data_IF_142340419330
#
_entry.id   IF_142340419330
#
_cell.length_a   1.000
_cell.length_b   1.000
_cell.length_c   1.000
_cell.angle_alpha   90.00
_cell.angle_beta   90.00
_cell.angle_gamma   90.00
#
_symmetry.space_group_name_H-M   'P 1'
#
loop_
_entity.id
_entity.type
_entity.pdbx_description
1 polymer ?
#
# COMPACT_ATOMS: atom_id res chain seq x y z
N UNK A 1 -29.53 15.69 12.85
CA UNK A 1 -28.46 16.00 11.51
C UNK A 1 -29.30 16.36 10.37
N UNK A 2 -28.66 17.54 9.72
CA UNK A 2 -29.40 17.70 8.81
C UNK A 2 -28.53 17.16 7.20
N UNK A 3 -29.49 15.84 6.59
CA UNK A 3 -28.55 15.51 5.54
C UNK A 3 -27.95 16.34 4.71
N UNK A 4 -28.36 17.35 4.60
CA UNK A 4 -27.55 18.39 3.79
C UNK A 4 -26.11 18.41 3.50
N UNK A 5 -25.27 18.29 4.98
CA UNK A 5 -24.23 17.32 5.34
C UNK A 5 -23.03 16.88 4.15
N UNK A 6 -24.06 15.72 3.48
CA UNK A 6 -23.88 14.99 2.20
C UNK A 6 -24.01 15.46 1.23
N UNK A 7 -24.80 16.21 0.89
CA UNK A 7 -24.66 17.20 -0.58
C UNK A 7 -23.57 17.00 -1.29
N UNK A 8 -22.73 17.68 -0.83
CA UNK A 8 -21.59 18.03 -1.29
C UNK A 8 -21.05 17.35 -1.90
N UNK A 9 -21.09 15.83 -1.47
CA UNK A 9 -20.33 14.54 -1.50
C UNK A 9 -20.77 13.71 -2.53
N UNK A 10 -22.21 13.49 -2.85
CA UNK A 10 -23.29 13.61 -3.92
C UNK A 10 -24.08 14.36 -4.88
N UNK A 11 -23.06 15.39 -5.74
CA UNK A 11 -23.98 16.30 -6.67
C UNK A 11 -23.71 15.75 -7.91
N UNK A 12 -23.95 14.26 -8.14
CA UNK A 12 -24.61 13.06 -9.19
C UNK A 12 -25.90 13.06 -9.29
N UNK A 13 -26.58 13.42 -7.97
CA UNK A 13 -27.74 13.32 -7.73
C UNK A 13 -28.41 14.97 -8.40
N UNK A 14 -27.99 15.63 -8.77
CA UNK A 14 -27.81 16.84 -9.78
C UNK A 14 -27.55 16.77 -10.56
N UNK A 15 -26.28 16.48 -11.27
CA UNK A 15 -25.94 16.17 -12.72
C UNK A 15 -24.51 15.52 -12.36
N UNK A 16 -24.43 14.35 -13.51
CA UNK A 16 -23.06 13.79 -13.83
C UNK A 16 -22.06 15.09 -13.82
N UNK A 17 -22.29 15.41 -15.07
CA UNK A 17 -21.54 16.90 -15.37
C UNK A 17 -20.91 17.54 -14.00
N UNK A 18 -21.93 18.40 -13.02
CA UNK A 18 -21.66 18.75 -12.01
C UNK A 18 -20.97 18.07 -11.17
N UNK A 19 -20.95 16.44 -11.05
CA UNK A 19 -20.39 15.70 -9.87
C UNK A 19 -18.86 15.94 -10.68
N UNK A 20 -18.56 15.85 -11.87
CA UNK A 20 -17.34 15.49 -12.65
C UNK A 20 -16.55 16.86 -12.46
N UNK A 21 -17.14 17.62 -12.56
CA UNK A 21 -16.59 19.17 -12.17
C UNK A 21 -16.24 19.80 -10.90
N UNK A 22 -16.85 19.68 -10.13
CA UNK A 22 -17.06 20.39 -8.69
C UNK A 22 -16.79 19.43 -7.63
N UNK A 23 -16.84 17.79 -8.17
CA UNK A 23 -16.21 17.17 -6.69
C UNK A 23 -15.03 17.36 -6.18
N UNK A 24 -14.90 17.50 -5.32
CA UNK A 24 -13.37 18.07 -4.64
C UNK A 24 -11.99 17.12 -5.40
N UNK A 25 -12.26 15.75 -4.92
CA UNK A 25 -11.42 14.80 -5.46
C UNK A 25 -11.19 14.68 -7.05
N UNK A 26 -12.57 14.86 -7.67
CA UNK A 26 -12.15 14.27 -8.68
C UNK A 26 -11.74 15.66 -9.99
N UNK A 27 -12.02 17.22 -9.26
CA UNK A 27 -11.36 18.06 -9.33
C UNK A 27 -9.70 18.57 -9.42
N UNK A 28 -9.53 17.73 -8.27
CA UNK A 28 -7.94 17.50 -7.79
C UNK A 28 -7.14 16.78 -9.28
N UNK A 29 -8.17 16.01 -9.17
CA UNK A 29 -7.53 14.85 -10.53
C UNK A 29 -7.28 15.83 -11.82
N UNK A 30 -7.80 16.71 -12.21
CA UNK A 30 -8.45 17.39 -13.39
C UNK A 30 -6.76 17.81 -13.10
N UNK A 31 -5.96 18.62 -12.43
CA UNK A 31 -5.03 19.47 -12.25
C UNK A 31 -3.54 18.69 -12.35
N UNK A 32 -3.44 17.06 -11.64
CA UNK A 32 -2.92 16.64 -11.86
C UNK A 32 -1.95 16.35 -12.93
N UNK A 33 -0.75 16.26 -13.18
CA UNK A 33 -0.03 15.56 -14.63
C UNK A 33 -0.19 14.18 -15.00
N UNK A 34 -0.59 13.41 -13.86
CA UNK A 34 -0.50 12.42 -13.62
C UNK A 34 -1.69 11.32 -13.34
N UNK A 35 -2.74 10.85 -13.75
CA UNK A 35 -4.18 10.29 -12.88
C UNK A 35 -3.91 8.13 -13.30
N UNK A 36 -3.95 8.29 -11.48
CA UNK A 36 -4.55 6.55 -11.83
C UNK A 36 -5.61 5.91 -11.59
N UNK A 37 -5.93 4.86 -12.18
CA UNK A 37 -7.32 4.20 -11.76
C UNK A 37 -6.68 2.64 -11.91
N UNK A 38 -7.04 2.58 -10.40
CA UNK A 38 -6.55 0.92 -10.21
C UNK A 38 -7.86 0.05 -10.73
N UNK A 39 -6.71 -1.18 -11.32
CA UNK A 39 -7.61 -2.47 -11.24
C UNK A 39 -9.06 -2.44 -10.43
N UNK A 40 -8.51 -2.52 -8.90
CA UNK A 40 -9.68 -2.87 -8.00
C UNK A 40 -11.17 -1.63 -8.84
N UNK A 41 -11.06 -0.94 -9.34
CA UNK A 41 -12.65 -0.60 -10.24
C UNK A 41 -13.42 -1.74 -11.32
N UNK A 42 -12.73 -2.48 -11.30
CA UNK A 42 -13.17 -3.59 -12.19
C UNK A 42 -13.67 -4.64 -11.15
N UNK A 43 -12.63 -4.95 -10.47
CA UNK A 43 -12.84 -5.95 -9.32
C UNK A 43 -13.97 -6.04 -8.30
N UNK A 44 -14.43 -4.58 -7.66
CA UNK A 44 -15.48 -4.42 -6.97
C UNK A 44 -16.58 -4.86 -7.79
N UNK A 45 -17.32 -5.69 -6.92
CA UNK A 45 -18.71 -6.32 -7.50
C UNK A 45 -19.77 -4.82 -7.82
N UNK A 46 -20.50 -4.69 -9.10
CA UNK A 46 -21.29 -3.93 -9.45
C UNK A 46 -22.84 -3.71 -9.65
N UNK A 47 -22.73 -5.41 -9.22
CA UNK A 47 -24.38 -6.27 -9.74
C UNK A 47 -24.25 -7.57 -8.32
N UNK A 48 -23.39 -7.56 -7.58
CA UNK A 48 -23.93 -8.69 -6.76
C UNK A 48 -24.27 -7.85 -5.34
N UNK A 49 -25.18 -8.08 -4.71
CA UNK A 49 -25.33 -7.65 -3.20
C UNK A 49 -24.54 -7.66 -2.63
N UNK A 50 -24.20 -7.15 -1.56
CA UNK A 50 -22.89 -7.58 -0.60
C UNK A 50 -22.60 -6.44 0.02
N UNK A 51 -21.46 -6.66 1.03
CA UNK A 51 -20.95 -5.72 1.88
C UNK A 51 -19.20 -5.66 1.42
N UNK A 52 -18.87 -4.95 1.15
CA UNK A 52 -17.63 -5.07 0.41
C UNK A 52 -16.41 -4.27 1.25
N UNK A 53 -15.19 -4.47 1.63
CA UNK A 53 -14.09 -3.72 1.87
C UNK A 53 -12.85 -3.62 1.27
N UNK A 54 -12.75 -2.09 1.27
CA UNK A 54 -11.28 -1.72 0.38
C UNK A 54 -10.50 -1.06 1.59
N UNK A 55 -9.36 -1.54 1.90
CA UNK A 55 -8.29 -1.40 2.67
C UNK A 55 -7.27 -0.62 2.28
N UNK A 56 -6.04 0.08 3.03
CA UNK A 56 -4.82 0.37 2.50
C UNK A 56 -4.47 1.32 3.26
N UNK A 57 -3.47 2.16 3.72
CA UNK A 57 -2.73 3.00 4.19
C UNK A 57 -3.58 4.35 3.79
N UNK A 58 -3.01 5.32 4.67
CA UNK A 58 -3.50 6.53 4.08
C UNK A 58 -2.89 7.29 3.26
N UNK A 59 -3.95 7.95 2.29
CA UNK A 59 -3.53 8.52 1.39
C UNK A 59 -2.86 7.69 0.15
N UNK A 60 -3.59 6.58 0.13
CA UNK A 60 -3.00 5.97 -0.82
C UNK A 60 -3.93 5.75 -2.10
N UNK A 61 -5.14 6.33 -2.06
CA UNK A 61 -6.40 6.77 -3.03
C UNK A 61 -7.43 6.44 -2.96
N UNK A 62 -8.04 5.89 -1.36
CA UNK A 62 -9.31 4.99 -1.07
C UNK A 62 -10.24 5.96 -1.62
N UNK A 63 -10.66 7.14 -1.45
CA UNK A 63 -11.12 8.10 -1.62
C UNK A 63 -11.50 8.42 -2.82
N UNK A 64 -10.40 8.27 -3.66
CA UNK A 64 -10.30 9.10 -5.13
C UNK A 64 -10.69 7.52 -5.85
N UNK A 65 -10.69 6.12 -5.65
CA UNK A 65 -11.01 5.15 -5.86
C UNK A 65 -12.68 4.91 -6.13
N UNK A 66 -13.11 5.18 -4.91
CA UNK A 66 -14.34 5.09 -4.37
C UNK A 66 -15.13 6.31 -5.67
N UNK A 67 -14.98 7.68 -5.80
CA UNK A 67 -15.35 8.73 -6.88
C UNK A 67 -15.05 8.52 -7.83
N UNK A 68 -14.15 7.58 -8.75
CA UNK A 68 -13.71 7.11 -9.82
C UNK A 68 -14.50 5.88 -9.75
N UNK A 69 -15.34 4.81 -8.78
CA UNK A 69 -16.05 3.87 -9.21
C UNK A 69 -17.90 4.31 -9.17
N UNK A 70 -18.17 5.29 -8.20
CA UNK A 70 -19.09 6.19 -9.06
C UNK A 70 -19.22 6.46 -10.16
N UNK A 71 -18.30 7.77 -10.94
CA UNK A 71 -18.35 7.62 -12.08
C UNK A 71 -18.37 6.46 -13.19
N UNK A 72 -17.82 5.11 -12.85
CA UNK A 72 -17.86 3.93 -13.86
C UNK A 72 -19.59 3.76 -14.00
N UNK A 73 -20.30 3.38 -12.03
CA UNK A 73 -21.54 3.20 -12.11
C UNK A 73 -22.66 4.22 -12.82
N UNK A 74 -22.18 5.49 -12.79
CA UNK A 74 -22.71 6.37 -13.26
C UNK A 74 -22.82 6.44 -15.15
N UNK A 75 -21.45 6.34 -16.07
CA UNK A 75 -21.39 5.89 -17.30
C UNK A 75 -21.91 4.42 -17.61
N UNK A 76 -21.98 3.69 -16.69
CA UNK A 76 -23.21 2.24 -17.10
C UNK A 76 -24.28 2.69 -16.86
N UNK A 77 -24.68 3.33 -16.50
CA UNK A 77 -26.19 3.39 -16.61
C UNK A 77 -27.34 3.07 -15.42
N UNK A 78 -25.84 3.45 -14.37
CA UNK A 78 -27.42 3.43 -13.24
C UNK A 78 -27.54 4.90 -12.80
N UNK A 79 -28.84 4.67 -12.10
CA UNK A 79 -29.22 5.73 -11.79
C UNK A 79 -28.44 6.42 -10.27
N UNK A 80 -28.00 8.01 -10.48
CA UNK A 80 -27.74 8.26 -10.22
C UNK A 80 -28.06 8.66 -8.28
N UNK A 81 -29.83 8.33 -8.26
CA UNK A 81 -30.37 8.72 -6.98
C UNK A 81 -30.33 6.68 -6.23
N UNK A 82 -29.89 5.84 -7.27
CA UNK A 82 -29.54 4.65 -6.59
C UNK A 82 -28.27 4.73 -5.80
N UNK A 83 -26.99 5.68 -6.04
CA UNK A 83 -25.72 5.75 -5.74
C UNK A 83 -25.82 6.68 -4.47
N UNK A 84 -25.23 6.34 -3.49
CA UNK A 84 -24.82 6.89 -1.93
C UNK A 84 -23.47 7.19 -1.31
N UNK A 85 -22.54 8.24 -1.29
CA UNK A 85 -21.73 8.58 -0.75
C UNK A 85 -21.79 9.16 0.46
N UNK A 86 -21.36 8.85 1.78
CA UNK A 86 -20.63 9.43 2.75
C UNK A 86 -19.81 9.10 3.62
N UNK A 87 -19.12 10.13 4.59
CA UNK A 87 -17.91 9.85 5.02
C UNK A 87 -17.83 9.50 6.55
N UNK A 88 -17.54 8.79 6.86
CA UNK A 88 -17.48 8.34 8.65
C UNK A 88 -16.72 9.35 9.36
N UNK A 89 -16.27 10.51 8.60
CA UNK A 89 -15.21 11.53 9.74
C UNK A 89 -16.94 12.52 10.12
N UNK A 90 -18.05 12.29 9.34
CA UNK A 90 -19.35 13.47 10.00
C UNK A 90 -20.00 12.51 10.40
N UNK A 91 -19.50 11.31 10.86
CA UNK A 91 -20.73 10.07 11.67
C UNK A 91 -20.31 10.19 13.55
N UNK A 92 -21.37 10.31 13.95
CA UNK A 92 -20.36 9.83 15.13
C UNK A 92 -20.43 8.48 15.94
N UNK A 93 -21.72 7.93 15.74
CA UNK A 93 -21.91 6.15 15.88
C UNK A 93 -22.85 5.64 14.38
N UNK A 94 -22.55 4.61 15.39
CA UNK A 94 -23.55 3.23 14.83
C UNK A 94 -25.35 3.70 14.54
N UNK A 95 -25.58 4.33 15.53
CA UNK A 95 -27.27 5.04 16.37
C UNK A 95 -27.09 6.20 14.29
N UNK A 96 -25.86 7.15 14.57
CA UNK A 96 -26.36 7.40 13.11
C UNK A 96 -26.30 6.97 12.17
N UNK A 97 -25.04 6.17 11.51
CA UNK A 97 -24.80 5.44 10.86
C UNK A 97 -26.32 4.65 10.04
N UNK A 98 -27.17 4.37 10.97
CA UNK A 98 -28.23 3.40 11.02
C UNK A 98 -29.37 4.34 10.22
N UNK A 99 -29.81 5.69 11.11
CA UNK A 99 -30.25 6.56 10.61
C UNK A 99 -30.09 7.05 9.28
N UNK A 100 -29.01 7.03 8.78
CA UNK A 100 -28.61 7.44 7.33
C UNK A 100 -28.81 6.45 6.12
N UNK A 101 -28.74 5.08 6.92
CA UNK A 101 -28.93 4.02 5.96
C UNK A 101 -30.11 3.64 5.73
N UNK A 102 -31.09 4.09 6.76
CA UNK A 102 -32.61 3.94 6.60
C UNK A 102 -33.24 4.64 5.36
N UNK A 103 -32.62 6.36 5.48
CA UNK A 103 -32.86 7.34 4.71
C UNK A 103 -32.29 7.05 3.48
N UNK A 104 -31.24 6.68 3.08
CA UNK A 104 -30.86 5.60 2.38
C UNK A 104 -31.90 5.07 1.22
N UNK A 105 -32.06 4.01 2.26
CA UNK A 105 -33.52 3.34 1.78
C UNK A 105 -34.68 3.76 1.14
N UNK A 106 -35.01 4.75 2.30
CA UNK A 106 -36.25 5.09 1.36
C UNK A 106 -36.31 6.31 0.44
N UNK A 107 -34.79 7.01 0.27
CA UNK A 107 -34.77 8.08 -0.90
C UNK A 107 -34.21 7.41 -1.81
N UNK A 108 -33.78 5.77 -2.09
CA UNK A 108 -33.35 5.40 -3.39
C UNK A 108 -34.01 5.37 -4.78
N UNK A 109 -33.37 5.37 -5.44
CA UNK A 109 -34.53 5.26 -6.91
C UNK A 109 -34.74 3.87 -6.71
N UNK A 110 -35.66 3.51 -8.24
CA UNK A 110 -36.61 2.43 -8.81
C UNK A 110 -35.51 1.44 -8.68
N UNK A 111 -34.55 1.28 -8.58
CA UNK A 111 -33.67 0.29 -9.86
C UNK A 111 -33.77 -0.89 -8.03
N UNK A 112 -33.55 -2.31 -9.19
CA UNK A 112 -33.61 -2.93 -8.21
C UNK A 112 -31.97 -3.59 -7.29
N UNK A 113 -30.91 -2.57 -7.41
CA UNK A 113 -30.00 -2.70 -6.72
C UNK A 113 -29.65 -1.31 -6.78
N UNK A 114 -29.22 -0.89 -5.39
CA UNK A 114 -28.77 0.20 -4.58
C UNK A 114 -27.06 0.23 -4.65
N UNK A 115 -26.24 1.34 -4.49
CA UNK A 115 -24.78 1.66 -3.74
C UNK A 115 -24.93 2.45 -2.42
N UNK A 116 -24.49 1.99 -1.74
CA UNK A 116 -23.76 2.73 -0.72
C UNK A 116 -22.42 2.62 -0.21
N UNK A 117 -21.64 3.61 -0.10
CA UNK A 117 -20.34 3.83 -0.15
C UNK A 117 -19.92 4.40 1.19
N UNK A 118 -19.46 4.04 2.16
CA UNK A 118 -18.63 4.38 3.76
C UNK A 118 -17.49 4.69 3.61
N UNK A 119 -16.98 6.21 2.60
CA UNK A 119 -15.55 6.55 3.24
C UNK A 119 -15.14 6.37 4.52
N UNK A 120 -13.78 6.03 4.70
CA UNK A 120 -13.20 5.94 6.13
C UNK A 120 -14.25 5.56 7.44
N UNK A 121 -14.97 4.51 7.12
CA UNK A 121 -15.82 4.04 8.62
C UNK A 121 -15.11 3.55 9.70
N UNK A 122 -13.99 3.51 9.40
CA UNK A 122 -13.33 3.40 11.30
C UNK A 122 -13.43 4.63 12.10
N UNK A 123 -14.14 5.50 11.53
CA UNK A 123 -14.14 7.24 12.56
C UNK A 123 -15.83 7.00 13.28
N UNK A 124 -16.31 5.79 12.84
CA UNK A 124 -17.42 5.85 13.36
C UNK A 124 -17.29 4.65 14.58
N UNK A 125 -17.60 5.61 15.34
CA UNK A 125 -17.92 4.49 16.69
C UNK A 125 -19.14 3.37 16.76
N UNK A 126 -18.50 2.03 16.87
CA UNK A 126 -19.13 0.55 16.76
C UNK A 126 -19.41 0.96 15.50
N UNK A 127 -19.09 1.17 15.06
CA UNK A 127 -19.50 0.76 13.04
C UNK A 127 -19.82 0.00 12.37
N UNK A 128 -19.12 -1.36 13.60
CA UNK A 128 -19.19 -2.88 13.11
C UNK A 128 -20.49 -2.93 13.78
N UNK A 129 -21.04 -2.90 15.11
CA UNK A 129 -22.50 -2.99 15.43
C UNK A 129 -23.68 -2.47 14.68
N UNK A 130 -23.51 -1.36 13.75
CA UNK A 130 -24.40 -0.70 12.80
C UNK A 130 -24.41 -1.63 11.62
N UNK A 131 -23.78 -1.54 10.68
CA UNK A 131 -23.58 -2.18 9.72
C UNK A 131 -24.05 -3.75 9.66
N UNK A 132 -23.94 -4.46 10.92
CA UNK A 132 -24.67 -5.83 11.24
C UNK A 132 -25.86 -5.51 11.47
N UNK A 133 -26.44 -4.94 12.18
CA UNK A 133 -27.99 -4.64 12.15
C UNK A 133 -28.40 -4.48 10.76
N UNK A 134 -27.75 -3.37 9.91
CA UNK A 134 -28.54 -3.16 8.86
C UNK A 134 -28.56 -4.22 7.58
N UNK A 135 -27.60 -4.79 8.09
CA UNK A 135 -27.52 -6.42 7.04
C UNK A 135 -28.03 -7.31 7.71
N UNK A 136 -28.71 -7.75 8.93
CA UNK A 136 -29.79 -8.51 9.61
C UNK A 136 -31.02 -7.92 9.42
N UNK A 137 -31.16 -6.95 8.88
CA UNK A 137 -32.28 -6.38 9.50
C UNK A 137 -33.22 -5.93 7.81
N UNK A 138 -32.23 -6.71 6.88
CA UNK A 138 -32.42 -7.13 5.98
C UNK A 138 -32.65 -5.57 4.17
N UNK A 139 -32.23 -4.50 5.15
CA UNK A 139 -31.79 -2.89 4.64
C UNK A 139 -30.69 -3.27 3.61
N UNK A 140 -29.90 -4.02 3.50
CA UNK A 140 -28.35 -4.62 2.52
C UNK A 140 -28.86 -5.54 1.05
N UNK A 141 -29.94 -6.12 1.41
CA UNK A 141 -30.71 -7.27 0.65
C UNK A 141 -30.40 -7.21 -0.91
N UNK A 142 -30.43 -5.88 -1.23
CA UNK A 142 -30.90 -5.19 -2.46
C UNK A 142 -29.64 -4.38 -2.85
N UNK A 143 -28.33 -4.08 -2.03
CA UNK A 143 -27.60 -3.15 -1.90
C UNK A 143 -26.29 -3.56 -2.24
N UNK A 144 -25.09 -2.88 -2.76
CA UNK A 144 -23.50 -3.10 -2.58
C UNK A 144 -23.30 -1.85 -1.89
N UNK A 145 -23.00 -2.40 -0.77
CA UNK A 145 -22.55 -1.97 0.55
C UNK A 145 -20.96 -1.54 0.12
N UNK A 146 -20.29 -0.81 -0.03
CA UNK A 146 -18.63 -0.53 0.16
C UNK A 146 -18.09 0.59 1.36
N UNK A 147 -17.28 -0.46 2.04
CA UNK A 147 -16.76 0.00 3.21
C UNK A 147 -15.07 0.62 3.00
N UNK A 148 -14.69 1.75 3.51
CA UNK A 148 -12.88 1.76 3.34
C UNK A 148 -12.68 2.14 4.82
N UNK A 149 -11.25 1.72 5.19
CA UNK A 149 -10.33 2.01 6.01
C UNK A 149 -8.86 2.32 5.57
N UNK A 150 -8.13 2.95 6.73
CA UNK A 150 -6.83 3.13 6.74
C UNK A 150 -6.35 2.31 7.61
N UNK A 151 -6.43 1.18 7.70
CA UNK A 151 -6.01 0.41 9.13
C UNK A 151 -6.37 -1.22 8.37
N UNK A 152 -5.18 -1.98 8.06
CA UNK A 152 -5.17 -3.31 8.24
C UNK A 152 -5.87 -3.87 9.14
N UNK A 153 -6.20 -3.51 10.52
CA UNK A 153 -6.81 -4.24 10.92
C UNK A 153 -8.74 -4.17 11.26
N UNK A 154 -9.19 -3.29 10.29
CA UNK A 154 -10.16 -3.10 9.80
C UNK A 154 -10.75 -4.28 9.00
N UNK A 155 -10.19 -4.78 8.33
CA UNK A 155 -10.20 -5.40 6.90
C UNK A 155 -10.40 -6.85 7.71
N UNK A 156 -9.41 -7.24 8.83
CA UNK A 156 -9.19 -8.25 9.82
C UNK A 156 -10.31 -8.39 10.73
N UNK A 157 -10.85 -7.51 11.13
CA UNK A 157 -12.40 -7.23 12.26
C UNK A 157 -14.00 -7.37 10.80
N UNK A 158 -13.76 -6.99 10.28
CA UNK A 158 -14.59 -7.05 8.96
C UNK A 158 -14.85 -8.37 8.78
N UNK A 159 -13.93 -9.05 8.67
CA UNK A 159 -13.73 -10.44 8.16
C UNK A 159 -14.25 -11.30 9.39
N UNK A 160 -13.94 -10.84 10.58
CA UNK A 160 -14.60 -11.85 11.81
C UNK A 160 -16.20 -11.35 12.27
N UNK A 161 -16.16 -9.98 12.04
CA UNK A 161 -17.58 -9.39 12.00
C UNK A 161 -19.01 -9.90 11.23
N UNK A 162 -18.65 -9.84 9.99
CA UNK A 162 -20.13 -10.05 8.99
C UNK A 162 -19.52 -11.54 8.42
N UNK A 163 -19.26 -12.45 9.05
CA UNK A 163 -19.45 -14.08 8.70
C UNK A 163 -20.78 -14.23 7.80
N UNK A 164 -20.90 -14.79 6.44
CA UNK A 164 -21.53 -15.21 5.77
C UNK A 164 -22.61 -13.90 4.92
N UNK A 165 -22.13 -12.55 5.39
CA UNK A 165 -22.57 -11.28 4.51
C UNK A 165 -22.35 -10.46 3.79
N UNK A 166 -20.82 -11.12 2.94
CA UNK A 166 -20.20 -11.02 1.75
C UNK A 166 -21.18 -10.93 0.42
N UNK A 167 -22.27 -11.31 0.47
CA UNK A 167 -23.18 -11.94 -0.91
C UNK A 167 -22.51 -13.05 -1.13
N UNK A 168 -22.84 -13.39 -2.27
CA UNK A 168 -21.91 -14.74 -3.39
C UNK A 168 -20.64 -14.18 -4.03
N UNK A 169 -20.24 -13.04 -3.86
CA UNK A 169 -18.95 -12.59 -4.41
C UNK A 169 -17.83 -13.50 -3.65
N UNK A 170 -16.59 -13.79 -4.70
CA UNK A 170 -15.56 -14.90 -4.49
C UNK A 170 -14.70 -14.02 -3.41
N UNK A 171 -14.10 -12.54 -3.74
CA UNK A 171 -13.82 -11.86 -2.95
C UNK A 171 -14.72 -10.56 -2.42
N UNK A 172 -14.39 -9.96 -0.71
CA UNK A 172 -15.33 -9.60 -0.58
C UNK A 172 -14.51 -8.12 0.56
N UNK A 173 -13.33 -8.60 -0.17
CA UNK A 173 -12.11 -7.67 0.43
C UNK A 173 -10.68 -7.39 -0.62
N UNK A 174 -10.86 -6.03 -1.18
CA UNK A 174 -9.90 -5.84 -1.63
C UNK A 174 -9.12 -4.62 -0.60
N UNK A 175 -7.28 -4.79 -1.52
CA UNK A 175 -6.70 -3.88 -1.03
C UNK A 175 -5.76 -3.19 -1.98
N UNK A 176 -6.06 -2.01 -1.25
CA UNK A 176 -5.63 -0.66 -2.55
C UNK A 176 -4.10 -0.25 -1.75
N UNK A 177 -2.91 -0.91 -2.83
CA UNK A 177 -1.45 -0.53 -2.06
C UNK A 177 -1.18 0.87 -2.86
N UNK A 178 0.04 1.65 -2.36
CA UNK A 178 0.81 2.38 -3.34
C UNK A 178 1.14 1.96 -4.52
N UNK A 179 1.51 2.53 -5.78
CA UNK A 179 1.53 2.16 -7.09
C UNK A 179 2.96 1.04 -6.79
N UNK A 180 2.58 0.08 -7.56
CA UNK A 180 3.74 -0.83 -8.03
C UNK A 180 4.77 -0.04 -9.10
N UNK A 181 6.26 -0.49 -9.12
CA UNK A 181 6.68 0.05 -10.51
C UNK A 181 6.12 -0.03 -11.58
N UNK A 182 6.04 -1.21 -11.95
CA UNK A 182 5.06 -1.45 -12.79
C UNK A 182 3.87 -0.90 -13.18
N UNK A 183 3.45 -0.44 -12.35
CA UNK A 183 1.68 0.80 -12.25
C UNK A 183 2.41 2.10 -12.72
N UNK A 184 3.71 2.75 -12.00
CA UNK A 184 4.22 4.15 -12.31
C UNK A 184 4.37 4.09 -13.70
N UNK A 185 5.47 2.96 -14.32
CA UNK A 185 5.62 2.78 -15.65
C UNK A 185 4.28 3.21 -16.62
N UNK A 186 3.31 2.51 -15.95
CA UNK A 186 1.70 2.77 -16.78
C UNK A 186 1.51 4.04 -16.47
N UNK A 187 1.69 4.39 -15.51
CA UNK A 187 0.32 5.87 -15.07
C UNK A 187 1.91 7.03 -16.08
N UNK A 188 2.69 6.99 -15.98
CA UNK A 188 3.57 7.98 -16.30
C UNK A 188 3.91 7.77 -17.87
N UNK A 189 3.58 7.20 -18.09
CA UNK A 189 3.12 6.69 -19.83
C UNK A 189 4.52 6.21 -20.83
N UNK A 190 5.59 5.37 -19.41
CA UNK A 190 6.93 5.46 -20.70
C UNK A 190 6.98 4.12 -21.09
N UNK A 191 6.42 2.84 -20.79
CA UNK A 191 5.99 2.28 -21.50
C UNK A 191 4.47 1.72 -21.93
N UNK A 192 3.83 1.18 -22.74
CA UNK A 192 2.14 0.62 -23.05
C UNK A 192 2.66 -0.76 -22.00
N UNK A 193 1.18 -0.54 -21.92
CA UNK A 193 1.01 -2.56 -21.47
C UNK A 193 1.43 -3.71 -22.12
N UNK A 194 1.21 -3.62 -23.42
CA UNK A 194 1.95 -4.43 -24.12
C UNK A 194 3.80 -4.80 -24.17
N UNK A 195 4.07 -3.61 -23.81
CA UNK A 195 5.66 -2.97 -24.24
C UNK A 195 5.97 -3.61 -22.27
N UNK A 196 5.10 -3.47 -21.44
CA UNK A 196 5.65 -4.28 -19.99
C UNK A 196 5.60 -6.02 -19.89
N UNK A 197 4.71 -6.28 -20.72
CA UNK A 197 4.57 -7.42 -20.64
C UNK A 197 5.00 -8.29 -21.82
N UNK A 198 6.42 -7.53 -22.58
CA UNK A 198 6.94 -7.99 -23.72
C UNK A 198 8.39 -8.00 -22.99
N UNK A 199 8.34 -6.83 -22.03
CA UNK A 199 9.81 -6.80 -21.07
C UNK A 199 9.77 -7.70 -19.94
N UNK A 200 8.79 -7.90 -19.39
CA UNK A 200 8.42 -9.15 -18.16
C UNK A 200 8.94 -10.43 -18.63
N UNK A 201 8.61 -10.56 -19.84
CA UNK A 201 9.09 -12.29 -20.73
C UNK A 201 10.09 -11.88 -21.40
N UNK A 202 11.23 -11.63 -21.79
CA UNK A 202 11.76 -11.09 -22.95
C UNK A 202 13.54 -11.76 -22.19
N UNK A 203 13.91 -12.25 -22.76
CA UNK A 203 15.25 -12.54 -22.46
C UNK A 203 16.31 -11.47 -22.62
N UNK A 204 16.05 -11.15 -24.20
CA UNK A 204 16.95 -10.26 -25.11
C UNK A 204 16.46 -9.04 -25.21
N UNK A 205 16.21 -7.91 -24.43
CA UNK A 205 16.08 -6.81 -23.88
C UNK A 205 16.78 -5.55 -24.62
N UNK A 206 16.29 -4.63 -25.55
CA UNK A 206 17.02 -3.71 -25.75
C UNK A 206 17.59 -3.15 -25.11
N UNK A 207 18.82 -2.85 -25.35
CA UNK A 207 19.56 -1.62 -24.03
C UNK A 207 19.15 -0.09 -23.90
N UNK A 208 18.60 0.09 -24.93
CA UNK A 208 17.72 1.52 -24.99
C UNK A 208 16.49 1.23 -23.41
N UNK A 209 15.90 0.79 -23.89
CA UNK A 209 15.07 -0.33 -22.84
C UNK A 209 15.25 -0.12 -21.28
N UNK A 210 16.16 -0.96 -21.32
CA UNK A 210 16.76 -0.87 -20.05
C UNK A 210 17.63 0.42 -19.50
N UNK A 211 17.91 0.80 -20.03
CA UNK A 211 18.83 1.74 -19.46
C UNK A 211 17.07 3.23 -18.70
N UNK A 212 16.22 3.10 -19.77
CA UNK A 212 15.33 3.77 -19.34
C UNK A 212 14.30 3.33 -18.04
N UNK A 213 14.74 1.76 -18.00
CA UNK A 213 13.75 0.91 -16.51
C UNK A 213 14.84 1.45 -15.41
N UNK A 214 16.14 1.45 -15.73
CA UNK A 214 16.97 2.06 -14.65
C UNK A 214 16.82 2.63 -14.17
N UNK A 215 16.75 4.03 -14.80
CA UNK A 215 16.48 5.52 -14.63
C UNK A 215 14.93 5.56 -13.97
N UNK A 216 13.88 5.41 -14.44
CA UNK A 216 12.86 4.96 -13.60
C UNK A 216 12.69 4.36 -12.52
N UNK A 217 13.79 3.18 -12.29
CA UNK A 217 13.37 2.82 -10.61
C UNK A 217 14.23 3.63 -9.99
N UNK A 218 15.22 4.49 -10.69
CA UNK A 218 15.97 5.20 -9.27
C UNK A 218 14.57 6.32 -9.17
N UNK A 219 14.38 6.73 -9.45
CA UNK A 219 12.94 7.66 -9.51
C UNK A 219 11.88 7.15 -8.54
N UNK A 220 11.61 5.71 -8.46
CA UNK A 220 11.05 4.82 -7.38
C UNK A 220 11.32 4.87 -6.41
N UNK A 221 13.06 4.63 -5.95
CA UNK A 221 13.53 4.74 -4.99
C UNK A 221 13.30 5.92 -4.29
N UNK A 222 13.31 7.46 -5.21
CA UNK A 222 12.87 8.43 -4.32
C UNK A 222 11.32 8.98 -4.31
N UNK A 223 10.26 8.70 -5.19
CA UNK A 223 9.25 8.88 -5.04
C UNK A 223 7.80 7.49 -4.39
N UNK A 224 8.50 6.71 -4.32
CA UNK A 224 7.40 5.26 -4.34
C UNK A 224 6.76 5.51 -5.36
N UNK A 225 5.73 4.53 -4.61
CA UNK A 225 4.13 4.38 -5.05
C UNK A 225 2.62 5.73 -4.65
N UNK A 226 3.76 6.71 -4.47
CA UNK A 226 2.53 7.60 -4.00
C UNK A 226 2.08 8.41 -5.01
N UNK A 227 1.18 9.01 -5.24
CA UNK A 227 0.81 9.91 -6.69
C UNK A 227 1.22 10.83 -6.26
N UNK A 228 0.67 11.59 -5.03
CA UNK A 228 1.20 12.56 -4.33
C UNK A 228 2.30 13.44 -4.57
N UNK A 229 3.80 12.13 -4.06
CA UNK A 229 5.29 12.90 -4.73
C UNK A 229 5.36 12.47 -6.07
N UNK A 230 4.28 11.73 -7.10
CA UNK A 230 4.96 11.53 -8.29
C UNK A 230 4.67 12.80 -9.42
N UNK A 231 3.20 12.71 -8.46
CA UNK A 231 2.63 14.40 -9.70
C UNK A 231 3.49 15.45 -9.26
N UNK A 232 4.05 15.77 -7.87
CA UNK A 232 4.84 16.36 -7.63
C UNK A 232 6.55 17.12 -8.17
N UNK A 233 6.57 15.61 -8.58
CA UNK A 233 7.96 15.72 -9.28
C UNK A 233 8.03 16.14 -11.07
N UNK A 234 6.46 15.49 -11.14
CA UNK A 234 6.45 15.90 -12.55
C UNK A 234 6.15 17.44 -12.44
N UNK A 235 5.39 18.01 -11.60
CA UNK A 235 5.11 19.38 -11.74
C UNK A 235 5.92 20.69 -11.34
N UNK A 236 7.51 19.90 -10.50
CA UNK A 236 7.79 21.17 -9.58
C UNK A 236 9.43 20.27 -9.95
N UNK A 237 9.73 19.43 -10.23
CA UNK A 237 11.12 18.61 -10.30
C UNK A 237 11.45 17.90 -9.15
N UNK A 238 10.55 18.47 -7.84
CA UNK A 238 11.24 17.81 -6.57
C UNK A 238 9.76 17.80 -5.77
N UNK A 239 9.77 16.95 -5.25
CA UNK A 239 9.36 16.60 -3.88
C UNK A 239 8.89 18.10 -3.14
N UNK A 240 7.93 18.55 -2.72
CA UNK A 240 7.42 19.29 -2.36
C UNK A 240 7.97 19.07 -0.10
N UNK A 241 8.36 19.82 0.43
CA UNK A 241 8.44 19.86 1.57
C UNK A 241 6.93 19.50 2.41
N UNK A 242 5.68 20.41 2.10
CA UNK A 242 4.94 20.00 2.62
C UNK A 242 4.15 18.75 2.42
N UNK A 243 4.56 17.85 1.29
CA UNK A 243 4.12 16.76 0.72
C UNK A 243 4.74 15.68 1.99
N UNK A 244 5.93 15.65 2.15
CA UNK A 244 6.69 14.95 3.37
C UNK A 244 5.88 15.04 4.71
N UNK A 245 5.59 16.63 5.06
CA UNK A 245 5.58 16.85 6.33
C UNK A 245 4.22 16.04 6.62
N UNK A 246 2.92 16.05 5.05
CA UNK A 246 1.80 15.93 5.61
C UNK A 246 1.30 14.28 5.60
N UNK A 247 2.88 13.57 5.39
CA UNK A 247 2.69 11.76 5.17
C UNK A 247 3.13 11.74 7.16
N UNK A 248 4.28 12.45 7.00
CA UNK A 248 5.11 12.03 8.56
C UNK A 248 3.47 12.25 9.67
N UNK A 249 2.89 13.82 9.48
CA UNK A 249 1.83 13.92 10.16
C UNK A 249 0.99 13.41 10.47
N UNK A 250 0.74 12.59 9.34
CA UNK A 250 -0.34 11.50 9.64
C UNK A 250 0.05 10.37 10.15
N UNK A 251 1.00 9.87 10.07
CA UNK A 251 1.47 8.74 11.18
C UNK A 251 1.94 9.07 12.74
N UNK A 252 2.41 10.47 12.99
CA UNK A 252 2.51 11.17 14.46
C UNK A 252 0.39 11.12 14.75
N UNK A 253 -0.06 11.39 14.09
CA UNK A 253 -1.38 11.65 14.44
C UNK A 253 -2.04 11.21 14.34
N UNK A 254 -2.26 9.44 13.83
CA UNK A 254 -3.12 8.20 14.05
C UNK A 254 -2.49 7.69 14.95
N UNK A 255 -0.96 7.45 15.90
CA UNK A 255 0.01 7.07 16.78
C UNK A 255 -0.90 7.84 17.83
N UNK A 256 -1.02 9.12 18.07
CA UNK A 256 -1.53 10.36 19.07
C UNK A 256 -2.92 9.74 19.13
N UNK A 257 -3.57 9.38 18.46
CA UNK A 257 -5.03 9.00 18.89
C UNK A 257 -5.53 7.91 18.91
N UNK A 258 -3.82 6.32 18.91
CA UNK A 258 -4.14 5.29 19.48
C UNK A 258 -3.30 5.30 21.25
N UNK A 259 -3.09 6.43 21.53
CA UNK A 259 -2.56 7.11 22.93
C UNK A 259 -0.80 6.96 22.92
N UNK A 260 -0.23 6.73 21.86
CA UNK A 260 1.04 6.54 21.47
C UNK A 260 1.10 7.91 21.91
N UNK A 261 2.94 7.95 22.46
CA UNK A 261 3.84 9.25 22.98
C UNK A 261 4.94 9.30 21.76
N UNK A 262 4.63 10.46 20.91
CA UNK A 262 5.20 11.05 20.02
C UNK A 262 7.04 10.92 19.78
N UNK A 263 7.75 11.02 21.73
CA UNK A 263 8.63 10.90 21.68
C UNK A 263 9.70 9.74 21.49
N UNK A 264 8.88 8.43 21.80
CA UNK A 264 8.54 7.14 21.64
C UNK A 264 9.09 6.78 20.48
N UNK A 265 7.73 6.79 19.49
CA UNK A 265 7.64 7.13 18.16
C UNK A 265 8.92 7.38 17.27
N UNK A 266 9.27 8.47 17.74
CA UNK A 266 10.63 9.23 17.20
C UNK A 266 11.75 8.32 17.13
N UNK A 267 11.77 8.15 18.69
CA UNK A 267 13.12 7.28 19.16
C UNK A 267 12.84 5.63 18.25
N UNK A 268 11.51 5.01 18.23
CA UNK A 268 11.25 3.96 17.56
C UNK A 268 11.73 4.37 15.82
N UNK A 269 11.30 4.72 15.72
CA UNK A 269 11.65 4.96 13.72
C UNK A 269 12.93 5.81 13.61
N UNK A 270 13.70 6.43 14.63
CA UNK A 270 15.05 6.19 14.47
C UNK A 270 15.86 5.06 14.72
N UNK A 271 15.61 4.39 15.30
CA UNK A 271 16.10 2.99 15.46
C UNK A 271 15.67 1.92 14.28
N UNK A 272 14.74 2.44 13.42
CA UNK A 272 14.51 1.55 12.91
C UNK A 272 15.03 1.66 11.22
N UNK A 273 15.03 3.49 11.07
CA UNK A 273 16.20 4.22 9.99
C UNK A 273 17.12 3.21 10.39
N UNK A 274 18.09 3.71 11.41
CA UNK A 274 19.37 3.56 11.71
C UNK A 274 19.83 1.67 11.58
N UNK A 275 18.80 0.49 11.55
CA UNK A 275 19.16 -0.82 11.22
C UNK A 275 18.18 -1.29 9.96
N UNK A 276 17.68 -0.26 9.25
CA UNK A 276 17.23 -0.78 8.21
C UNK A 276 17.92 -1.92 7.26
N UNK A 277 17.27 -2.94 6.66
CA UNK A 277 17.79 -3.85 6.04
C UNK A 277 18.14 -5.09 7.05
N UNK A 278 18.87 -4.67 8.43
CA UNK A 278 19.38 -5.48 9.33
C UNK A 278 18.32 -6.62 10.14
N UNK A 279 18.92 -7.90 10.35
CA UNK A 279 18.55 -8.54 11.73
C UNK A 279 18.32 -7.76 13.06
N UNK A 280 16.83 -7.54 13.56
CA UNK A 280 16.89 -7.13 14.54
C UNK A 280 15.64 -7.91 15.53
N UNK A 281 16.00 -7.71 16.37
CA UNK A 281 14.84 -7.87 17.90
C UNK A 281 14.48 -6.66 18.80
N UNK A 282 13.00 -7.03 18.70
CA UNK A 282 12.47 -6.05 19.67
C UNK A 282 13.16 -5.37 21.15
N UNK A 283 14.59 -6.32 21.71
CA UNK A 283 14.99 -5.82 22.42
C UNK A 283 16.31 -4.77 22.05
N UNK A 284 16.75 -5.54 20.72
CA UNK A 284 17.66 -4.72 20.45
C UNK A 284 17.36 -3.15 19.61
N UNK A 285 15.75 -3.04 19.31
CA UNK A 285 15.22 -1.75 19.39
C UNK A 285 15.34 -0.80 20.31
N UNK A 286 14.43 -1.59 21.42
CA UNK A 286 14.47 -1.20 23.20
C UNK A 286 15.86 -0.28 23.33
N UNK A 287 17.20 -1.56 23.64
CA UNK A 287 18.32 -0.97 24.09
C UNK A 287 19.25 0.69 23.48
N UNK A 288 17.92 0.74 21.92
CA UNK A 288 18.88 2.07 21.25
C UNK A 288 17.98 3.24 21.59
N UNK A 289 16.94 3.35 22.70
CA UNK A 289 15.75 3.92 22.78
C UNK A 289 15.83 4.09 24.63
N UNK A 290 14.97 4.97 24.99
CA UNK A 290 14.60 5.22 26.24
C UNK A 290 13.40 3.85 26.96
N UNK A 291 13.06 3.20 26.03
CA UNK A 291 12.27 2.28 26.18
C UNK A 291 12.35 1.27 27.03
N UNK A 292 12.39 0.97 28.42
CA UNK A 292 12.60 -0.31 28.87
C UNK A 292 12.24 -2.10 29.01
N UNK A 293 10.93 -1.60 28.04
CA UNK A 293 10.56 -2.89 28.02
C UNK A 293 10.13 -3.01 26.57
N UNK A 294 10.88 -4.52 25.54
CA UNK A 294 10.54 -4.57 24.52
C UNK A 294 9.37 -4.57 23.86
N UNK A 295 8.45 -5.26 24.98
CA UNK A 295 6.72 -5.14 24.47
C UNK A 295 6.22 -3.97 24.43
N UNK A 296 6.79 -3.09 24.69
CA UNK A 296 6.17 -1.66 24.27
C UNK A 296 6.72 -1.02 22.82
N UNK A 297 7.90 -1.94 22.32
CA UNK A 297 8.60 -1.53 20.91
C UNK A 297 7.62 -2.60 20.28
N UNK A 298 7.11 -3.93 20.56
CA UNK A 298 6.19 -4.78 20.11
C UNK A 298 5.37 -3.71 19.38
N UNK A 299 4.24 -3.47 20.72
CA UNK A 299 3.49 -2.68 20.48
C UNK A 299 3.15 -1.23 19.40
N UNK A 300 4.55 -0.29 19.31
CA UNK A 300 4.48 0.53 18.48
C UNK A 300 4.83 -0.07 17.30
N UNK A 301 5.27 -1.30 17.12
CA UNK A 301 5.70 -1.54 15.23
C UNK A 301 4.36 -2.70 14.72
N UNK A 302 3.60 -2.77 16.05
CA UNK A 302 2.29 -3.67 15.30
C UNK A 302 1.32 -2.42 14.73
N UNK A 303 1.30 -1.68 16.08
CA UNK A 303 0.48 -0.59 15.15
C UNK A 303 1.00 0.23 13.89
N UNK A 304 2.18 0.51 13.87
CA UNK A 304 2.72 1.40 12.31
C UNK A 304 2.53 -0.12 11.33
N UNK A 305 2.72 -1.48 11.49
CA UNK A 305 2.16 -2.11 10.93
C UNK A 305 0.77 -2.17 10.38
N UNK A 306 -0.29 -2.28 11.42
CA UNK A 306 -1.58 -2.12 10.44
C UNK A 306 -1.85 -0.78 10.06
N UNK A 307 -1.02 -0.06 9.87
CA UNK A 307 -0.89 1.31 9.56
C UNK A 307 -0.09 1.38 7.92
N UNK A 308 0.14 0.49 7.55
CA UNK A 308 1.23 0.53 6.29
C UNK A 308 2.11 0.99 6.54
N UNK A 309 2.52 1.56 7.75
CA UNK A 309 3.80 2.69 7.23
C UNK A 309 5.33 1.29 6.80
N UNK A 310 5.16 0.10 7.80
CA UNK A 310 6.21 -0.33 7.67
C UNK A 310 5.33 -2.01 7.98
N UNK A 311 6.53 -2.87 7.53
CA UNK A 311 6.22 -4.26 7.62
C UNK A 311 7.13 -5.25 8.45
N UNK A 312 6.72 -6.58 8.57
CA UNK A 312 7.86 -7.57 9.36
C UNK A 312 8.18 -8.44 8.87
N UNK A 313 9.21 -8.56 8.34
CA UNK A 313 9.78 -9.61 7.41
C UNK A 313 10.39 -11.13 8.41
N UNK A 314 9.96 -11.97 8.40
CA UNK A 314 10.37 -12.92 9.31
C UNK A 314 11.25 -14.25 8.58
N UNK A 315 12.29 -14.89 9.80
CA UNK A 315 13.32 -16.11 9.14
C UNK A 315 12.42 -17.34 8.75
N UNK A 316 12.07 -17.11 7.68
CA UNK A 316 11.60 -19.03 7.51
C UNK A 316 12.12 -20.31 8.24
N UNK A 317 10.95 -21.29 8.45
CA UNK A 317 11.49 -22.25 8.82
C UNK A 317 11.03 -22.83 7.53
N UNK A 318 12.70 -23.25 7.10
CA UNK A 318 12.13 -24.26 5.52
C UNK A 318 11.32 -25.03 5.17
N UNK A 319 11.63 -26.13 5.86
CA UNK A 319 10.78 -27.47 5.81
C UNK A 319 9.13 -26.94 6.47
N UNK A 320 8.43 -26.17 7.38
CA UNK A 320 7.07 -25.30 7.60
C UNK A 320 6.76 -24.90 6.69
N UNK A 321 7.39 -24.02 5.99
CA UNK A 321 7.26 -22.83 5.01
C UNK A 321 6.80 -22.06 5.55
N UNK A 322 6.62 -21.62 6.77
CA UNK A 322 6.49 -20.82 7.75
C UNK A 322 7.64 -19.46 8.47
N UNK A 323 7.04 -18.95 9.21
CA UNK A 323 7.66 -17.69 10.25
C UNK A 323 8.37 -18.28 10.98
N UNK A 324 9.34 -18.09 11.55
CA UNK A 324 10.42 -18.47 12.52
C UNK A 324 10.02 -17.50 14.22
N UNK A 325 8.90 -17.38 14.62
CA UNK A 325 8.71 -16.29 15.42
C UNK A 325 10.00 -15.99 16.45
N UNK A 326 10.47 -17.01 16.88
CA UNK A 326 11.99 -16.96 17.83
C UNK A 326 13.24 -16.38 17.25
N UNK A 327 13.22 -15.73 16.15
CA UNK A 327 14.61 -15.69 15.57
C UNK A 327 14.55 -14.04 15.30
N UNK A 328 15.51 -13.51 15.01
CA UNK A 328 15.52 -11.93 14.68
C UNK A 328 14.74 -11.55 13.44
N UNK A 329 14.25 -10.87 13.14
CA UNK A 329 13.75 -10.03 12.09
C UNK A 329 14.07 -9.05 11.06
N UNK A 330 13.59 -8.96 10.20
CA UNK A 330 13.56 -7.11 9.48
C UNK A 330 12.81 -6.74 9.57
N UNK A 331 12.93 -5.21 9.42
CA UNK A 331 11.81 -4.38 9.27
C UNK A 331 12.07 -3.59 8.36
N UNK A 332 10.98 -3.61 7.57
CA UNK A 332 11.24 -2.74 6.17
C UNK A 332 9.94 -1.77 6.09
N UNK A 333 9.82 -0.61 5.85
CA UNK A 333 8.98 0.34 5.33
C UNK A 333 8.40 -0.11 3.58
N UNK A 334 7.07 -0.04 4.29
CA UNK A 334 5.93 -0.78 3.00
C UNK A 334 6.05 0.09 1.47
N UNK A 335 6.97 0.95 1.58
CA UNK A 335 7.00 1.96 0.46
C UNK A 335 8.26 2.87 0.53
N UNK A 336 9.25 3.43 0.04
CA UNK A 336 10.16 4.09 -0.26
C UNK A 336 9.80 5.48 0.09
N UNK A 337 8.52 6.19 -0.15
CA UNK A 337 8.18 7.75 -0.31
C UNK A 337 7.81 7.83 1.26
N UNK A 338 7.14 6.44 2.09
CA UNK A 338 6.92 6.28 3.50
C UNK A 338 8.02 6.23 4.59
N UNK A 339 9.66 5.90 4.07
CA UNK A 339 10.26 5.82 4.78
C UNK A 339 11.21 7.19 4.50
N UNK A 340 11.18 7.58 3.44
CA UNK A 340 11.42 9.17 3.23
C UNK A 340 10.91 10.42 4.11
N UNK A 341 9.60 10.02 4.34
CA UNK A 341 9.02 10.95 5.14
C UNK A 341 9.22 10.77 6.42
N UNK A 342 9.11 10.04 6.79
CA UNK A 342 9.39 9.67 8.11
C UNK A 342 11.22 9.73 8.32
N UNK A 343 11.95 10.06 8.11
CA UNK A 343 13.33 10.05 7.69
C UNK A 343 13.24 11.86 7.50
N UNK A 344 13.10 12.56 7.13
CA UNK A 344 12.50 14.12 6.87
C UNK A 344 12.02 14.53 8.39
N UNK A 345 11.36 13.87 8.73
CA UNK A 345 10.78 14.10 10.29
C UNK A 345 11.69 13.87 11.05
N UNK A 346 12.43 13.05 11.24
CA UNK A 346 13.20 12.60 12.09
C UNK A 346 14.58 13.63 11.74
N UNK A 347 14.85 13.98 10.74
CA UNK A 347 16.13 14.91 10.43
C UNK A 347 15.63 16.53 10.38
N UNK A 348 14.92 16.85 10.71
CA UNK A 348 14.67 18.31 10.87
C UNK A 348 15.00 19.26 9.94
N UNK A 349 15.32 19.31 8.53
CA UNK A 349 16.22 19.68 7.22
C UNK A 349 15.20 20.47 6.63
N UNK A 350 15.52 21.73 6.20
CA UNK A 350 15.00 22.71 5.84
C UNK A 350 14.66 22.50 4.13
N UNK A 351 15.48 21.36 3.48
CA UNK A 351 15.37 21.31 1.87
C UNK A 351 15.47 19.59 2.17
N UNK A 352 14.39 19.14 2.29
CA UNK A 352 14.17 17.46 2.46
C UNK A 352 14.52 16.78 1.54
N UNK A 353 14.23 17.21 0.36
CA UNK A 353 14.56 16.64 -0.93
C UNK A 353 15.71 16.52 -1.58
N UNK A 354 16.26 17.53 -1.73
CA UNK A 354 17.79 17.77 -1.93
C UNK A 354 19.11 17.28 -0.85
N UNK A 355 18.57 17.81 0.60
CA UNK A 355 19.61 17.33 1.71
C UNK A 355 19.30 15.72 2.48
N UNK A 356 18.19 15.30 2.10
CA UNK A 356 18.31 14.19 2.67
C UNK A 356 17.67 13.08 1.91
N UNK A 357 16.87 12.85 0.87
CA UNK A 357 16.79 12.08 -0.04
C UNK A 357 17.34 11.64 -1.04
N UNK A 358 17.92 12.93 -2.04
CA UNK A 358 18.75 12.71 -2.92
C UNK A 358 19.97 11.77 -2.04
N UNK A 359 21.00 12.73 -1.60
CA UNK A 359 21.95 12.08 -0.66
C UNK A 359 21.57 10.20 0.19
N UNK A 360 20.49 10.00 0.44
CA UNK A 360 20.49 8.79 0.77
C UNK A 360 20.56 8.09 -0.39
N UNK A 361 19.45 7.90 -1.08
CA UNK A 361 19.21 7.33 -2.44
C UNK A 361 20.86 7.08 -3.07
N UNK A 362 21.36 8.18 -3.10
CA UNK A 362 23.04 7.99 -3.82
C UNK A 362 23.76 7.42 -2.83
N UNK A 363 23.93 7.28 -1.54
CA UNK A 363 24.66 6.06 -0.84
C UNK A 363 24.55 4.44 -1.16
N UNK A 364 25.36 3.62 -1.65
CA UNK A 364 25.47 2.88 -2.14
C UNK A 364 24.85 1.65 -1.62
N UNK A 365 25.08 1.61 -0.16
CA UNK A 365 24.78 0.71 0.99
C UNK A 365 23.48 1.41 1.45
N UNK A 366 22.81 2.41 1.32
CA UNK A 366 21.64 2.78 1.49
C UNK A 366 20.67 2.64 0.67
N UNK A 367 20.81 2.65 -0.38
CA UNK A 367 20.12 2.09 -1.81
C UNK A 367 20.05 0.94 -1.84
N UNK A 368 21.12 -0.04 -1.10
CA UNK A 368 20.80 -1.57 -1.30
C UNK A 368 20.35 -1.76 -0.43
N UNK A 369 19.93 -1.61 0.50
CA UNK A 369 19.14 -2.01 1.72
C UNK A 369 17.66 -1.07 1.59
N UNK A 370 17.75 -0.55 0.98
CA UNK A 370 15.99 0.10 0.08
C UNK A 370 15.61 -0.76 -0.84
N UNK A 371 16.45 -1.17 -1.72
CA UNK A 371 15.89 -1.59 -2.84
C UNK A 371 15.42 -3.02 -2.33
N UNK A 372 16.37 -3.86 -1.43
CA UNK A 372 15.96 -5.11 -0.85
C UNK A 372 14.29 -4.87 -0.19
N UNK A 373 14.29 -3.79 0.40
CA UNK A 373 13.06 -3.49 0.96
C UNK A 373 12.16 -3.37 0.07
N UNK A 374 11.97 -2.83 -0.85
CA UNK A 374 11.36 -2.64 -1.99
C UNK A 374 10.86 -3.76 -2.77
N UNK A 375 11.99 -4.76 -2.95
CA UNK A 375 11.96 -6.23 -3.55
C UNK A 375 10.79 -7.01 -3.03
N UNK A 376 11.42 -7.37 -1.74
CA UNK A 376 10.22 -7.63 -0.55
C UNK A 376 9.08 -6.87 -0.19
N UNK A 377 8.77 -6.19 -0.26
CA UNK A 377 7.82 -5.16 -0.52
C UNK A 377 6.48 -5.27 -1.34
N UNK A 378 7.41 -5.29 -2.42
CA UNK A 378 6.51 -5.82 -3.73
C UNK A 378 6.07 -7.29 -3.99
N UNK A 379 7.03 -7.92 -4.05
CA UNK A 379 7.05 -9.54 -3.66
C UNK A 379 5.97 -10.22 -2.57
N UNK A 380 5.40 -9.14 -1.45
CA UNK A 380 4.93 -9.88 -0.54
C UNK A 380 3.30 -8.85 -0.56
N UNK A 381 2.75 -8.45 -1.65
CA UNK A 381 1.68 -7.98 -1.75
C UNK A 381 0.97 -9.14 -3.03
N UNK A 382 1.77 -10.79 -3.25
CA UNK A 382 1.62 -11.36 -4.33
C UNK A 382 1.58 -12.74 -3.52
N UNK A 383 2.90 -12.69 -2.90
CA UNK A 383 3.09 -13.98 -2.28
C UNK A 383 3.50 -13.74 -0.90
N UNK A 384 3.59 -14.97 -0.06
CA UNK A 384 4.39 -15.15 1.23
C UNK A 384 5.73 -14.86 1.40
N UNK A 385 5.95 -13.53 1.98
CA UNK A 385 7.66 -13.52 2.14
C UNK A 385 8.15 -13.77 3.11
N UNK A 386 9.30 -14.28 3.27
CA UNK A 386 10.57 -14.45 4.58
C UNK A 386 11.97 -13.93 4.30
N UNK A 387 13.00 -14.19 5.02
CA UNK A 387 14.65 -14.28 4.32
C UNK A 387 14.84 -15.44 5.12
N UNK A 388 15.91 -16.08 4.57
CA UNK A 388 16.35 -16.90 5.46
C UNK A 388 17.67 -16.57 6.01
N UNK A 389 17.83 -17.30 7.19
CA UNK A 389 18.60 -17.01 8.61
C UNK A 389 18.92 -18.31 8.46
N UNK A 390 19.91 -18.98 7.61
CA UNK A 390 21.31 -19.53 8.16
C UNK A 390 22.80 -19.43 8.10
N UNK A 391 23.80 -20.27 7.99
CA UNK A 391 25.55 -19.69 8.11
C UNK A 391 25.39 -18.06 7.40
N UNK A 392 25.10 -17.50 6.69
CA UNK A 392 24.61 -16.52 5.66
C UNK A 392 23.24 -16.32 5.73
N UNK A 393 22.68 -14.97 5.11
CA UNK A 393 21.52 -14.60 4.78
C UNK A 393 21.22 -14.74 3.36
N UNK A 394 20.21 -15.09 3.24
CA UNK A 394 19.20 -14.85 2.02
C UNK A 394 18.26 -13.87 2.13
N UNK A 395 18.24 -12.72 1.22
CA UNK A 395 17.51 -11.50 1.46
C UNK A 395 15.53 -11.36 1.62
N UNK A 396 15.47 -12.67 0.39
CA UNK A 396 14.15 -12.63 0.17
C UNK A 396 14.14 -14.29 -0.18
N UNK A 397 12.64 -14.94 0.89
CA UNK A 397 12.14 -16.22 0.76
C UNK A 397 10.96 -16.26 -0.17
N UNK A 398 10.30 -16.42 -0.99
CA UNK A 398 8.75 -16.25 -1.33
C UNK A 398 8.41 -18.10 -2.00
N UNK A 399 7.12 -18.31 -1.21
CA UNK A 399 6.08 -19.13 -1.74
C UNK A 399 5.30 -18.69 -2.53
N UNK A 400 5.67 -20.03 -3.50
CA UNK A 400 5.08 -20.18 -4.57
C UNK A 400 4.53 -21.86 -5.01
N UNK A 401 3.16 -21.63 -5.16
CA UNK A 401 3.06 -23.23 -5.77
C UNK A 401 3.37 -24.00 -4.75
N UNK A 402 3.14 -24.00 -3.27
CA UNK A 402 4.02 -24.89 -1.87
C UNK A 402 5.77 -24.76 -2.35
N UNK A 403 6.07 -24.08 -2.63
CA UNK A 403 7.90 -24.54 -3.07
C UNK A 403 7.92 -22.93 -2.24
N UNK A 404 9.32 -22.78 -1.63
CA UNK A 404 10.08 -21.57 -1.53
C UNK A 404 10.76 -20.92 -3.09
N UNK A 405 11.27 -20.49 -3.10
CA UNK A 405 11.85 -19.94 -4.09
C UNK A 405 13.02 -18.12 -3.33
N UNK A 406 13.57 -18.93 -3.47
CA UNK A 406 15.35 -18.26 -2.43
C UNK A 406 15.52 -17.11 -3.71
N UNK A 407 15.70 -15.68 -3.41
CA UNK A 407 16.44 -14.34 -3.98
C UNK A 407 17.00 -13.77 -3.17
N UNK A 408 18.39 -13.48 -3.77
CA UNK A 408 19.60 -13.05 -3.32
C UNK A 408 19.29 -11.25 -3.92
N UNK A 409 19.70 -9.99 -3.24
CA UNK A 409 19.15 -8.79 -3.32
C UNK A 409 20.92 -8.52 -3.40
N UNK A 410 21.80 -7.90 -4.58
CA UNK A 410 22.88 -7.14 -4.98
C UNK A 410 22.89 -5.64 -5.88
N UNK A 411 22.53 -4.68 -4.87
CA UNK A 411 22.50 -3.41 -5.80
C UNK A 411 23.69 -2.98 -6.32
N UNK A 412 24.69 -3.40 -6.84
CA UNK A 412 26.19 -3.40 -7.07
C UNK A 412 25.95 -3.93 -8.71
N UNK A 413 26.76 -3.65 -9.61
CA UNK A 413 26.88 -3.56 -10.99
C UNK A 413 27.66 -4.92 -11.06
N UNK A 414 29.15 -5.24 -9.87
CA UNK A 414 29.93 -5.78 -9.67
C UNK A 414 29.65 -7.04 -8.55
N UNK A 415 29.52 -7.85 -8.30
CA UNK A 415 29.73 -8.70 -7.18
C UNK A 415 30.86 -9.95 -7.52
N UNK A 416 31.38 -10.66 -6.44
CA UNK A 416 32.10 -11.73 -6.12
C UNK A 416 31.26 -12.75 -5.81
N UNK A 417 31.97 -13.94 -6.66
CA UNK A 417 31.30 -15.30 -5.99
C UNK A 417 30.98 -15.68 -5.31
N UNK A 418 32.02 -15.24 -3.93
CA UNK A 418 32.19 -15.38 -2.52
C UNK A 418 31.36 -14.49 -1.83
N UNK A 419 30.30 -13.77 -2.23
CA UNK A 419 29.63 -12.98 -1.68
C UNK A 419 28.13 -13.19 -1.85
N UNK A 420 28.31 -14.47 -2.90
CA UNK A 420 26.80 -14.99 -2.70
C UNK A 420 26.87 -16.52 -2.53
N UNK A 421 27.39 -16.96 -1.19
CA UNK A 421 28.04 -18.25 -1.05
C UNK A 421 26.48 -19.16 -0.20
N UNK A 422 25.74 -17.69 0.10
CA UNK A 422 25.00 -18.31 0.88
C UNK A 422 23.37 -18.89 -0.03
N UNK A 423 23.11 -18.26 -1.29
CA UNK A 423 22.19 -18.56 -1.93
C UNK A 423 22.45 -19.75 -3.06
N UNK A 424 24.00 -19.52 -3.10
CA UNK A 424 24.53 -21.13 -4.43
C UNK A 424 24.22 -22.48 -3.54
N UNK A 425 23.64 -22.47 -2.12
CA UNK A 425 23.59 -23.95 -1.60
C UNK A 425 21.40 -24.25 -1.61
N UNK A 426 20.91 -23.25 -2.27
CA UNK A 426 19.55 -23.23 -2.99
C UNK A 426 19.44 -22.99 -4.18
N UNK A 427 19.38 -24.93 -4.79
CA UNK A 427 19.01 -24.98 -6.22
C UNK A 427 17.93 -24.37 -6.65
N UNK A 428 17.74 -23.42 -7.61
CA UNK A 428 17.09 -22.50 -8.53
C UNK A 428 17.17 -21.38 -7.73
N UNK A 429 18.09 -21.07 -6.57
CA UNK A 429 18.07 -19.72 -6.04
C UNK A 429 18.49 -18.33 -7.50
N UNK A 430 17.50 -17.19 -7.23
CA UNK A 430 17.76 -16.03 -8.10
C UNK A 430 18.81 -14.45 -7.34
N UNK A 431 20.03 -14.07 -8.35
CA UNK A 431 20.74 -13.01 -8.07
C UNK A 431 19.79 -11.82 -8.47
N UNK A 432 19.57 -11.00 -7.59
CA UNK A 432 19.04 -9.72 -8.20
C UNK A 432 20.09 -8.64 -8.13
N UNK A 433 19.99 -8.01 -9.46
CA UNK A 433 21.12 -7.15 -9.54
C UNK A 433 21.15 -5.83 -9.71
N UNK A 434 22.01 -4.90 -9.95
CA UNK A 434 22.41 -3.50 -10.55
C UNK A 434 22.76 -3.72 -12.38
N UNK A 435 23.09 -4.66 -12.47
CA UNK A 435 23.47 -5.27 -13.92
C UNK A 435 22.49 -5.30 -14.82
N UNK A 436 22.65 -4.55 -15.99
CA UNK A 436 21.96 -4.15 -17.03
C UNK A 436 21.12 -5.47 -18.21
N UNK A 437 22.32 -6.17 -18.26
CA UNK A 437 21.63 -7.61 -18.71
C UNK A 437 21.44 -9.37 -17.77
N UNK A 438 20.75 -9.82 -18.36
CA UNK A 438 20.27 -11.26 -17.45
C UNK A 438 21.52 -12.08 -17.88
N UNK A 439 22.38 -12.76 -16.76
CA UNK A 439 23.33 -13.50 -16.68
C UNK A 439 23.33 -14.58 -16.13
N UNK A 440 24.62 -15.51 -15.84
CA UNK A 440 24.10 -16.54 -15.12
C UNK A 440 25.67 -16.51 -14.04
N UNK A 441 25.81 -17.13 -13.07
CA UNK A 441 26.48 -17.64 -11.93
C UNK A 441 26.36 -18.60 -11.23
N UNK A 442 27.38 -19.61 -12.17
CA UNK A 442 27.36 -20.94 -11.17
C UNK A 442 25.95 -21.67 -11.10
N UNK A 443 25.42 -21.41 -12.78
CA UNK A 443 23.98 -22.09 -12.38
C UNK A 443 22.57 -21.90 -12.02
N UNK A 444 23.30 -20.21 -11.51
CA UNK A 444 22.01 -19.69 -10.43
C UNK A 444 21.87 -18.06 -11.85
N UNK A 445 20.47 -18.07 -11.94
CA UNK A 445 20.53 -16.66 -13.23
C UNK A 445 20.55 -15.47 -12.17
N UNK A 446 21.48 -14.34 -12.74
CA UNK A 446 21.21 -12.73 -12.48
C UNK A 446 20.82 -12.14 -13.25
N UNK A 447 19.45 -11.50 -12.73
CA UNK A 447 18.27 -10.57 -13.20
C UNK A 447 18.49 -9.28 -12.55
N UNK A 448 18.15 -8.71 -13.46
CA UNK A 448 18.03 -7.22 -13.26
C UNK A 448 16.99 -7.15 -12.70
N UNK A 449 17.31 -6.12 -11.18
CA UNK A 449 16.28 -6.32 -10.28
C UNK A 449 14.94 -5.62 -10.62
N UNK A 450 15.29 -4.43 -11.80
CA UNK A 450 13.84 -3.42 -12.36
C UNK A 450 13.51 -4.53 -13.12
N UNK A 451 13.70 -5.28 -13.84
CA UNK A 451 12.89 -6.53 -14.60
C UNK A 451 12.16 -7.34 -14.05
N UNK A 452 13.13 -7.56 -13.37
CA UNK A 452 12.55 -9.07 -11.95
C UNK A 452 11.00 -8.72 -11.33
N UNK A 453 11.04 -7.10 -10.78
CA UNK A 453 10.01 -6.60 -10.58
C UNK A 453 8.89 -6.44 -11.09
N UNK A 454 8.85 -6.11 -12.23
CA UNK A 454 7.88 -6.21 -13.54
C UNK A 454 6.80 -7.46 -13.57
N UNK A 455 7.25 -8.41 -12.78
CA UNK A 455 6.74 -9.59 -13.24
C UNK A 455 5.82 -9.70 -11.71
N UNK A 456 6.32 -8.72 -10.75
CA UNK A 456 5.50 -8.90 -9.33
C UNK A 456 3.98 -7.60 -10.00
#
# INVERSE_FOLDING_TARGET
MDDTVFTPNNLHHESIELFRKKDPQLRKLLSCPFVHKSELINEIPSNIPGIYTVGGGRQVGKTTLLKQWMLKLLETGKDPLDIWYVTGELINDHHQLIRIANKFSDDRGKSPLHYLLVDEVTYIKDWDKGIKYLADSGIFEKAVVVLTGSDLSFIKEARKRFPGRHGTADSPEFLLYPLSFRETLSVKKIFSTSELDELAQSRDIITKKMDILFSEFDNYMVHGGYMTAINDIAMNGRIQPATFSTYSDWIRGDMLKRGKKENLLHEILSALVKQYGSQTTWHSIASMTSIDHHATVSDYIDLLCDMEVIFVNHAIIEHKLCAAPKKARKVFFTDPFIMHSAKVWLESVKKPYEESVLPFVANSEKAGNLVEGIAVSLCSRKYKCFYIKAEKEVDLAYIKDGKMHPVEVKWTGQFRTSELGQIMKYPGGVVLSKQKAIGEIEGHPVIPLPLWILNL
#
